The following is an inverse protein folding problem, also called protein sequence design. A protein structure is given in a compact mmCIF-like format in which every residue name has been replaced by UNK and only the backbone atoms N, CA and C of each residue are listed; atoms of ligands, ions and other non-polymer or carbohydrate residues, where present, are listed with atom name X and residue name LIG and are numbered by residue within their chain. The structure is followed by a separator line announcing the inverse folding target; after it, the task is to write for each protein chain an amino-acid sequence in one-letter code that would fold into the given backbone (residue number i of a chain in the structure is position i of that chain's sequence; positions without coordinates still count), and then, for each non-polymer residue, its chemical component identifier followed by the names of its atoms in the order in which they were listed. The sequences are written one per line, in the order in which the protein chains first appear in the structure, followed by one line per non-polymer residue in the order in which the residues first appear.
data_IF_125952861360
#
_entry.id   IF_125952861360
#
_cell.length_a   1.000
_cell.length_b   1.000
_cell.length_c   1.000
_cell.angle_alpha   90.00
_cell.angle_beta   90.00
_cell.angle_gamma   90.00
#
_symmetry.space_group_name_H-M   'P 1'
#
loop_
_entity.id
_entity.type
_entity.pdbx_description
1 polymer ?
#
# COMPACT_ATOMS: atom_id res chain seq x y z
N UNK A 1 -2.83 18.80 -2.93
CA UNK A 1 -4.25 19.13 -1.62
C UNK A 1 -5.88 18.83 -2.46
N UNK A 2 -6.68 18.47 -1.57
CA UNK A 2 -7.93 17.92 -2.00
C UNK A 2 -9.07 19.33 -1.92
N UNK A 3 -10.01 19.54 -2.60
CA UNK A 3 -10.87 20.30 -2.19
C UNK A 3 -11.36 20.38 -0.82
N UNK A 4 -11.60 18.75 -0.54
CA UNK A 4 -12.20 18.57 1.04
C UNK A 4 -10.75 18.93 2.14
N UNK A 5 -9.67 18.65 1.83
CA UNK A 5 -8.43 19.80 2.43
C UNK A 5 -9.08 21.11 2.84
N UNK A 6 -9.30 21.94 1.73
CA UNK A 6 -9.31 23.17 1.40
C UNK A 6 -10.44 23.97 2.76
N UNK A 7 -11.70 23.02 2.11
CA UNK A 7 -13.10 23.45 3.01
C UNK A 7 -12.27 23.34 4.42
N UNK A 8 -11.48 21.83 5.09
CA UNK A 8 -11.98 21.94 6.25
C UNK A 8 -10.49 23.01 6.49
N UNK A 9 -9.71 23.55 5.93
CA UNK A 9 -8.94 24.54 6.32
C UNK A 9 -9.44 25.57 6.59
N UNK A 10 -10.39 26.02 6.08
CA UNK A 10 -11.04 27.45 5.42
C UNK A 10 -12.21 27.29 7.27
N UNK A 11 -12.68 26.00 7.55
CA UNK A 11 -13.37 25.64 8.52
C UNK A 11 -12.66 26.06 9.92
N UNK A 12 -11.25 25.48 9.97
CA UNK A 12 -10.68 25.67 10.94
C UNK A 12 -9.84 27.01 11.33
N UNK A 13 -8.98 27.87 10.28
CA UNK A 13 -8.75 29.04 10.42
C UNK A 13 -9.34 30.40 9.55
N UNK A 14 -9.23 31.56 10.17
CA UNK A 14 -9.79 31.89 9.61
C UNK A 14 -8.84 32.81 8.11
N UNK A 15 -8.64 32.28 6.88
CA UNK A 15 -8.15 32.66 5.98
C UNK A 15 -8.76 33.10 4.76
N UNK A 16 -7.64 34.23 4.27
CA UNK A 16 -8.48 35.16 3.25
C UNK A 16 -8.66 34.26 1.96
N UNK A 17 -7.36 33.55 1.32
CA UNK A 17 -7.17 32.71 0.35
C UNK A 17 -6.74 31.46 0.57
N UNK A 18 -7.85 30.03 0.36
CA UNK A 18 -6.96 29.04 -0.21
C UNK A 18 -7.33 28.75 -1.42
N UNK A 19 -5.91 28.34 -1.64
CA UNK A 19 -5.81 27.67 -3.31
C UNK A 19 -5.14 26.74 -3.53
N UNK A 20 -5.80 25.57 -4.01
CA UNK A 20 -5.62 24.02 -3.89
C UNK A 20 -4.95 23.67 -5.32
N UNK A 21 -3.21 23.31 -5.63
CA UNK A 21 -2.28 22.47 -6.14
C UNK A 21 -2.65 21.24 -5.91
N UNK A 22 -3.08 20.79 -7.23
CA UNK A 22 -3.36 18.51 -7.17
C UNK A 22 -1.54 18.88 -7.31
N UNK A 23 -1.01 17.76 -7.29
CA UNK A 23 0.05 17.01 -7.14
C UNK A 23 -0.19 16.53 -8.43
N UNK A 24 1.23 16.74 -9.39
CA UNK A 24 1.03 15.60 -10.45
C UNK A 24 2.13 14.58 -10.47
N UNK A 25 2.02 13.35 -11.52
CA UNK A 25 2.85 12.45 -11.38
C UNK A 25 3.63 12.87 -12.87
N UNK A 26 4.89 12.48 -12.57
CA UNK A 26 5.82 12.93 -13.92
C UNK A 26 5.45 11.59 -15.22
N UNK A 27 4.91 12.17 -16.33
CA UNK A 27 4.43 11.45 -16.82
C UNK A 27 5.84 10.48 -17.64
N UNK A 28 6.98 10.90 -17.37
CA UNK A 28 8.07 9.93 -17.99
C UNK A 28 7.79 8.30 -17.15
N UNK A 29 7.18 8.52 -16.08
CA UNK A 29 7.47 7.36 -15.36
C UNK A 29 6.08 6.30 -15.69
N UNK A 30 5.33 7.03 -17.47
CA UNK A 30 4.62 5.81 -17.51
C UNK A 30 5.67 4.77 -18.80
N UNK A 31 6.58 5.27 -19.21
CA UNK A 31 7.34 4.46 -20.19
C UNK A 31 8.45 3.58 -19.81
N UNK A 32 8.42 3.12 -18.10
CA UNK A 32 9.65 2.54 -17.19
C UNK A 32 9.10 0.90 -17.53
N UNK A 33 8.37 0.72 -17.69
CA UNK A 33 7.81 -0.89 -17.87
C UNK A 33 8.88 -1.28 -18.90
N UNK A 34 9.56 -0.86 -20.12
CA UNK A 34 10.77 -1.70 -20.36
C UNK A 34 11.79 -1.81 -20.02
N UNK A 35 12.25 -1.03 -18.93
CA UNK A 35 13.72 -0.92 -18.32
C UNK A 35 13.70 -1.64 -17.12
N UNK A 36 12.59 -1.97 -16.36
CA UNK A 36 12.29 -2.49 -14.84
C UNK A 36 12.89 -4.33 -14.68
N UNK A 37 14.19 -4.59 -13.87
CA UNK A 37 14.29 -5.97 -13.11
C UNK A 37 12.75 -6.41 -12.70
N UNK A 38 12.63 -7.46 -12.95
CA UNK A 38 11.32 -7.88 -12.38
C UNK A 38 11.73 -7.70 -10.91
N UNK A 39 10.22 -7.79 -9.61
CA UNK A 39 10.13 -8.10 -8.68
C UNK A 39 10.82 -9.26 -7.69
N UNK A 40 11.45 -9.19 -6.90
CA UNK A 40 11.78 -10.15 -6.40
C UNK A 40 10.93 -10.86 -5.07
N UNK A 41 9.90 -11.15 -6.09
CA UNK A 41 8.70 -12.18 -4.64
C UNK A 41 9.63 -13.48 -4.65
N UNK A 42 10.06 -14.13 -5.30
CA UNK A 42 10.36 -15.38 -5.46
C UNK A 42 8.97 -16.42 -5.37
N UNK A 43 9.09 -17.82 -4.57
CA UNK A 43 8.80 -18.45 -4.62
C UNK A 43 6.97 -18.19 -3.95
N UNK A 44 7.37 -16.84 -3.18
CA UNK A 44 5.91 -15.95 -3.02
C UNK A 44 4.84 -16.17 -4.23
N UNK A 45 5.60 -15.93 -5.33
CA UNK A 45 4.39 -15.34 -6.51
C UNK A 45 3.68 -16.84 -6.98
N UNK A 46 4.28 -17.88 -6.44
CA UNK A 46 4.11 -19.33 -7.03
C UNK A 46 2.98 -19.81 -7.08
N UNK A 47 1.95 -20.16 -7.76
CA UNK A 47 0.72 -20.80 -8.14
C UNK A 47 -0.41 -19.67 -7.59
N UNK A 48 0.12 -18.26 -7.65
CA UNK A 48 -1.01 -17.52 -7.06
C UNK A 48 -1.62 -16.62 -7.94
N UNK A 49 -2.72 -17.40 -8.10
CA UNK A 49 -4.35 -16.33 -8.79
C UNK A 49 -4.35 -14.72 -8.95
N UNK A 50 -4.08 -14.35 -7.70
CA UNK A 50 -4.30 -13.03 -7.80
C UNK A 50 -3.33 -12.34 -6.48
N UNK A 51 -2.45 -11.43 -7.52
CA UNK A 51 -1.12 -10.42 -6.35
C UNK A 51 -2.05 -9.50 -5.85
N UNK A 52 -1.91 -8.91 -4.61
CA UNK A 52 -2.30 -7.79 -4.11
C UNK A 52 -0.87 -7.06 -3.64
N UNK A 53 -1.00 -5.79 -4.24
CA UNK A 53 0.20 -5.09 -3.54
C UNK A 53 0.23 -3.69 -2.51
N UNK A 54 0.82 -3.24 -1.81
CA UNK A 54 1.19 -2.25 -1.08
C UNK A 54 2.43 -1.92 -1.27
N UNK A 55 2.43 -0.56 -1.61
CA UNK A 55 3.22 0.59 -1.81
C UNK A 55 3.43 1.85 -1.24
N UNK A 56 4.21 1.79 0.16
CA UNK A 56 4.14 3.48 0.95
C UNK A 56 4.70 2.90 1.96
N UNK A 57 4.82 3.86 3.06
CA UNK A 57 4.85 3.67 4.16
C UNK A 57 4.05 3.48 5.49
N UNK A 58 4.47 2.05 5.81
CA UNK A 58 3.68 1.06 6.76
C UNK A 58 2.95 2.03 7.74
N UNK A 59 2.46 2.46 8.19
CA UNK A 59 1.50 3.28 9.35
C UNK A 59 0.56 2.64 9.30
N UNK A 60 -0.18 2.11 10.30
CA UNK A 60 -1.34 1.61 10.57
C UNK A 60 -2.30 2.05 10.62
N UNK A 61 -2.58 3.29 11.24
CA UNK A 61 -3.84 4.11 11.57
C UNK A 61 -3.50 4.88 9.74
N UNK A 62 -2.96 5.74 9.41
CA UNK A 62 -3.06 6.39 8.62
C UNK A 62 -2.81 5.90 7.37
N UNK A 63 -2.30 4.71 6.83
CA UNK A 63 -2.59 3.93 6.05
C UNK A 63 -3.70 2.38 6.32
N UNK A 64 -4.14 2.34 6.88
CA UNK A 64 -5.35 1.81 7.18
C UNK A 64 -4.85 -0.08 6.98
N UNK A 65 -3.68 0.01 7.31
CA UNK A 65 -3.04 -1.23 7.53
C UNK A 65 -3.85 -2.56 8.13
N UNK A 66 -4.34 -2.00 9.58
CA UNK A 66 -5.07 -2.75 10.31
C UNK A 66 -6.39 -3.41 9.12
N UNK A 67 -6.75 -2.51 8.29
CA UNK A 67 -7.77 -2.78 8.10
C UNK A 67 -7.52 -3.69 6.66
N UNK A 68 -6.53 -3.45 6.18
CA UNK A 68 -5.75 -4.18 4.91
C UNK A 68 -5.88 -5.52 5.60
N UNK A 69 -4.65 -5.66 6.69
CA UNK A 69 -4.67 -7.33 7.26
C UNK A 69 -6.22 -8.06 7.40
N UNK A 70 -6.97 -7.06 8.06
CA UNK A 70 -8.31 -7.94 8.09
C UNK A 70 -8.99 -8.38 7.27
N UNK A 71 -8.81 -7.91 6.25
CA UNK A 71 -8.99 -8.32 4.90
C UNK A 71 -8.71 -9.05 4.23
N UNK A 72 -7.46 -9.37 4.22
CA UNK A 72 -6.60 -10.65 4.39
C UNK A 72 -7.17 -12.13 4.96
N UNK A 73 -7.58 -11.73 6.59
CA UNK A 73 -8.17 -12.45 6.90
C UNK A 73 -9.11 -13.05 6.27
N UNK A 74 -9.95 -12.25 5.93
CA UNK A 74 -11.35 -12.45 5.17
C UNK A 74 -11.57 -13.17 4.23
N UNK A 75 -10.59 -12.53 3.56
CA UNK A 75 -10.35 -13.30 1.88
C UNK A 75 -9.81 -14.97 2.30
N UNK A 76 -9.03 -15.46 3.15
CA UNK A 76 -8.63 -16.66 3.60
C UNK A 76 -9.30 -17.37 3.88
N UNK A 77 -10.61 -16.91 4.68
CA UNK A 77 -11.73 -17.85 5.24
C UNK A 77 -12.86 -18.13 4.34
N UNK A 78 -12.78 -17.09 3.28
CA UNK A 78 -14.29 -17.09 2.26
C UNK A 78 -13.75 -17.64 0.94
N UNK A 79 -12.25 -17.66 0.75
CA UNK A 79 -11.97 -18.06 -0.94
C UNK A 79 -12.15 -19.79 -0.58
N UNK A 80 -12.61 -20.80 -0.87
CA UNK A 80 -12.66 -21.96 -1.58
C UNK A 80 -11.74 -22.13 -2.84
N UNK A 81 -11.56 -20.97 -3.24
CA UNK A 81 -11.31 -20.03 -4.63
C UNK A 81 -9.76 -19.72 -4.87
N UNK A 82 -9.43 -18.79 -5.45
CA UNK A 82 -7.81 -18.44 -6.46
C UNK A 82 -6.98 -17.82 -4.88
N UNK A 83 -5.79 -18.54 -5.47
CA UNK A 83 -4.89 -18.63 -4.42
C UNK A 83 -4.09 -16.75 -4.14
N UNK A 84 -5.08 -15.80 -3.61
CA UNK A 84 -4.90 -14.69 -3.17
C UNK A 84 -3.34 -14.09 -2.09
N UNK A 85 -2.99 -13.22 -2.50
CA UNK A 85 -1.57 -13.43 -1.63
C UNK A 85 -1.20 -11.70 -1.74
N UNK A 86 -0.83 -10.91 -1.11
CA UNK A 86 -0.63 -9.73 -0.30
C UNK A 86 1.08 -9.60 -0.55
N UNK A 87 2.21 -8.70 -1.40
CA UNK A 87 3.21 -8.10 -0.81
C UNK A 87 2.95 -6.57 0.01
N UNK A 88 3.91 -6.30 1.07
CA UNK A 88 3.81 -5.03 1.43
C UNK A 88 5.14 -4.33 0.95
N UNK A 89 5.27 -3.02 0.62
CA UNK A 89 6.93 -2.49 0.39
C UNK A 89 6.23 -1.26 1.08
N UNK A 90 7.54 -0.90 1.19
CA UNK A 90 7.95 0.18 2.26
C UNK A 90 8.50 0.06 3.73
N UNK A 91 8.99 1.30 4.30
CA UNK A 91 9.33 1.28 5.59
C UNK A 91 8.22 1.44 6.75
N UNK A 92 8.22 0.64 7.99
CA UNK A 92 7.48 1.23 9.11
C UNK A 92 7.46 2.24 9.17
N UNK A 93 6.68 3.00 10.02
CA UNK A 93 6.31 4.64 10.49
C UNK A 93 7.17 4.41 12.03
N UNK A 94 6.82 3.40 12.48
CA UNK A 94 7.28 3.17 14.33
C UNK A 94 7.34 1.76 14.15
N UNK A 95 8.29 1.73 15.77
CA UNK A 95 8.33 0.36 15.77
C UNK A 95 7.09 0.12 16.25
N UNK A 96 6.34 0.25 17.04
CA UNK A 96 5.13 -0.07 17.21
C UNK A 96 3.92 -0.79 16.53
N UNK A 97 4.26 0.01 14.70
CA UNK A 97 3.83 -0.33 13.43
C UNK A 97 3.84 -1.56 13.05
N UNK A 98 5.83 -1.94 13.61
CA UNK A 98 6.29 -3.34 13.00
C UNK A 98 5.52 -4.07 14.28
N UNK A 99 5.55 -3.78 15.34
CA UNK A 99 5.20 -5.07 16.05
C UNK A 99 3.29 -5.25 15.86
N UNK A 100 2.70 -4.19 15.95
CA UNK A 100 1.38 -4.38 15.94
C UNK A 100 1.55 -5.67 13.94
N UNK A 101 2.29 -5.00 13.34
CA UNK A 101 1.83 -5.46 11.80
C UNK A 101 2.29 -7.38 11.46
N UNK A 102 3.68 -7.61 12.16
CA UNK A 102 4.16 -8.95 12.81
C UNK A 102 3.16 -9.83 13.43
N UNK A 103 2.94 -9.01 14.42
CA UNK A 103 1.79 -10.13 15.51
C UNK A 103 0.74 -9.92 15.07
N UNK A 104 0.00 -9.11 14.12
CA UNK A 104 -1.11 -9.56 13.80
C UNK A 104 -1.15 -10.46 12.34
N UNK A 105 -0.53 -10.56 11.38
CA UNK A 105 0.05 -11.74 10.59
C UNK A 105 0.34 -12.92 11.22
N UNK A 106 1.30 -13.06 12.78
CA UNK A 106 0.91 -14.49 13.03
C UNK A 106 -0.65 -14.65 13.37
N UNK A 107 -1.10 -14.09 14.18
CA UNK A 107 -2.45 -14.22 15.03
C UNK A 107 -3.56 -14.72 13.97
N UNK A 108 -3.73 -14.01 13.21
CA UNK A 108 -4.67 -14.14 12.22
C UNK A 108 -3.74 -15.20 10.98
N UNK A 109 -2.59 -15.97 11.44
CA UNK A 109 -2.35 -16.90 10.07
C UNK A 109 -1.67 -16.61 8.98
N UNK A 110 -1.44 -15.37 8.68
CA UNK A 110 -1.35 -14.78 7.64
C UNK A 110 -0.28 -14.97 7.20
N UNK A 111 0.60 -15.71 7.44
CA UNK A 111 2.27 -15.96 7.10
C UNK A 111 2.49 -16.44 5.77
N UNK A 112 1.66 -17.25 5.36
CA UNK A 112 2.08 -17.96 3.74
C UNK A 112 1.35 -16.75 2.72
N UNK A 113 0.11 -15.90 3.17
CA UNK A 113 -0.50 -15.22 1.84
C UNK A 113 -0.02 -13.50 2.55
N UNK A 114 0.73 -13.23 3.19
CA UNK A 114 1.35 -11.91 3.76
C UNK A 114 3.08 -12.32 3.55
N UNK A 115 3.57 -11.15 2.79
CA UNK A 115 4.71 -10.75 2.34
C UNK A 115 5.24 -9.29 2.74
N UNK A 116 6.13 -8.92 3.67
CA UNK A 116 6.63 -7.96 4.04
C UNK A 116 8.26 -7.54 3.09
N UNK A 117 8.09 -6.88 2.38
CA UNK A 117 9.10 -6.88 0.96
C UNK A 117 10.20 -6.08 1.47
N UNK A 118 10.20 -5.04 2.33
CA UNK A 118 10.67 -4.20 3.38
C UNK A 118 10.75 -2.65 2.37
N UNK A 119 11.80 -2.10 2.53
CA UNK A 119 11.71 -0.68 2.11
C UNK A 119 12.31 -0.90 0.57
N UNK A 120 11.38 -0.22 -0.59
CA UNK A 120 12.16 -0.37 -1.44
C UNK A 120 12.38 1.11 -2.63
N UNK A 121 13.36 1.50 -2.87
CA UNK A 121 13.57 2.47 -3.73
C UNK A 121 13.91 3.01 -5.22
N UNK A 122 14.00 4.13 -6.03
CA UNK A 122 14.07 4.12 -7.35
C UNK A 122 13.37 3.19 -7.95
N UNK A 123 13.89 2.85 -8.94
CA UNK A 123 13.31 1.81 -10.16
C UNK A 123 13.12 0.35 -9.66
N UNK A 124 13.65 -0.05 -8.48
CA UNK A 124 13.01 -1.51 -7.61
C UNK A 124 11.43 -0.85 -7.02
N UNK A 125 11.48 0.17 -6.70
CA UNK A 125 9.79 0.23 -6.12
C UNK A 125 9.25 0.23 -7.41
N UNK A 126 9.22 0.39 -8.44
CA UNK A 126 8.42 0.11 -9.68
C UNK A 126 8.66 -0.88 -10.01
N UNK A 127 9.58 -2.42 -10.27
CA UNK A 127 9.22 -3.27 -10.30
C UNK A 127 7.81 -4.08 -9.42
N UNK A 128 8.07 -3.58 -8.43
CA UNK A 128 7.28 -4.19 -7.30
C UNK A 128 5.79 -3.89 -7.57
N UNK A 129 5.39 -2.29 -7.61
CA UNK A 129 4.26 -1.47 -8.00
C UNK A 129 3.95 -2.13 -8.98
N UNK A 130 4.34 -2.68 -10.57
CA UNK A 130 3.80 -3.56 -11.29
C UNK A 130 3.80 -4.92 -11.66
N UNK A 131 4.17 -5.55 -10.10
CA UNK A 131 4.36 -6.66 -10.28
C UNK A 131 2.87 -7.30 -9.00
N UNK A 132 2.16 -6.46 -9.11
CA UNK A 132 0.59 -6.67 -8.36
C UNK A 132 -0.39 -6.55 -9.64
N UNK A 133 -1.15 -7.06 -9.87
CA UNK A 133 -2.80 -7.39 -10.33
C UNK A 133 -3.37 -6.30 -9.89
N UNK A 134 -3.69 -5.83 -8.62
CA UNK A 134 -4.39 -5.26 -7.67
C UNK A 134 -3.24 -4.27 -6.74
N UNK A 135 -3.65 -2.64 -7.23
CA UNK A 135 -2.98 -1.83 -6.21
C UNK A 135 -3.91 -1.81 -5.11
N UNK A 136 -3.25 -2.03 -3.47
CA UNK A 136 -4.33 -1.62 -2.51
C UNK A 136 -3.99 -0.34 -1.88
N UNK A 137 -5.10 0.48 -1.39
CA UNK A 137 -4.92 2.05 -0.98
C UNK A 137 -5.99 1.84 -0.17
N UNK A 138 -5.92 1.69 1.30
CA UNK A 138 -6.58 1.90 2.60
C UNK A 138 -6.71 2.80 3.07
N UNK A 139 -5.99 4.09 2.86
CA UNK A 139 -5.71 4.96 3.72
C UNK A 139 -7.10 5.93 4.31
N UNK A 140 -6.83 6.16 5.80
CA UNK A 140 -8.00 7.05 6.54
C UNK A 140 -8.05 8.36 5.71
N UNK A 141 -6.51 9.03 5.48
CA UNK A 141 -6.36 10.50 5.60
C UNK A 141 -5.13 10.43 4.18
N UNK A 142 -5.57 10.78 3.07
CA UNK A 142 -4.75 11.33 1.99
C UNK A 142 -4.85 12.95 1.99
N UNK A 143 -3.16 13.17 1.96
CA UNK A 143 -3.06 14.91 1.40
C UNK A 143 -2.76 14.68 0.25
N UNK A 144 -3.72 15.05 -1.08
CA UNK A 144 -3.48 14.84 -2.07
C UNK A 144 -3.89 14.11 -3.12
N UNK A 145 -5.48 14.13 -2.56
CA UNK A 145 -6.36 13.36 -3.73
C UNK A 145 -7.89 14.30 -3.91
#
# INVERSE_FOLDING_TARGET
MSELEATQIQSLFDVKQVLTIPNAVDDSLFNISEHLSAANLGSFADGVDLMLGFVGRINVCHKGIDLLLKAMAILKSQLDGPKCKLFMVGPFYTSRDRGYVLSTIKSLGLEHIVKLAGPKFGQEKWSYFLACDVFVHTSRFEAGI
#
